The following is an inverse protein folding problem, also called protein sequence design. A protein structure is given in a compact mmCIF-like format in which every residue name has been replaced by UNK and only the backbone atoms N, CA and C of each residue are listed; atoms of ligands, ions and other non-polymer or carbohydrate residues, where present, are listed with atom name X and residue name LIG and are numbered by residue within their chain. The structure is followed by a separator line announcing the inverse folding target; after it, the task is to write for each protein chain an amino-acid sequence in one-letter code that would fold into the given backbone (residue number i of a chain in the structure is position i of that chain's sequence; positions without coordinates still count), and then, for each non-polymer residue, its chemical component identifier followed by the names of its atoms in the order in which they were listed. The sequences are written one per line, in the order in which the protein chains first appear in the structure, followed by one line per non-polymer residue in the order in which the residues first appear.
data_IF_604756629905
#
_entry.id   IF_604756629905
#
_cell.length_a   1.000
_cell.length_b   1.000
_cell.length_c   1.000
_cell.angle_alpha   90.00
_cell.angle_beta   90.00
_cell.angle_gamma   90.00
#
_symmetry.space_group_name_H-M   'P 1'
#
loop_
_entity.id
_entity.type
_entity.pdbx_description
1 polymer ?
#
# COMPACT_ATOMS: atom_id res chain seq x y z
N UNK A 1 -7.36 -38.46 7.76
CA UNK A 1 -7.05 -39.75 6.63
C UNK A 1 -5.37 -38.96 5.88
N UNK A 2 -4.52 -39.83 6.32
CA UNK A 2 -2.89 -38.93 5.34
C UNK A 2 -2.68 -39.64 4.23
N UNK A 3 -1.81 -39.24 4.09
CA UNK A 3 -0.90 -39.41 2.71
C UNK A 3 -0.58 -41.18 3.44
N UNK A 4 -0.29 -41.74 4.03
CA UNK A 4 0.33 -43.27 4.23
C UNK A 4 -1.09 -43.69 4.20
N UNK A 5 -1.86 -43.62 4.55
CA UNK A 5 -3.66 -44.46 4.45
C UNK A 5 -4.11 -43.98 2.87
N UNK A 6 -4.11 -42.91 2.21
CA UNK A 6 -4.33 -42.77 0.43
C UNK A 6 -3.66 -43.72 -0.09
N UNK A 7 -1.69 -43.98 -0.08
CA UNK A 7 -0.92 -44.99 -0.19
C UNK A 7 -1.36 -46.53 0.17
N UNK A 8 -1.29 -46.83 1.69
CA UNK A 8 -2.47 -48.32 1.58
C UNK A 8 -3.55 -48.49 0.66
N UNK A 9 -4.65 -47.42 0.31
CA UNK A 9 -5.87 -48.09 0.20
C UNK A 9 -5.86 -48.24 -1.08
N UNK A 10 -4.59 -47.01 -2.26
CA UNK A 10 -4.75 -47.27 -3.64
C UNK A 10 -3.95 -48.35 -3.82
N UNK A 11 -3.16 -49.11 -3.05
CA UNK A 11 -2.07 -50.22 -3.20
C UNK A 11 -0.89 -49.66 -3.86
N UNK A 12 -0.69 -48.73 -3.19
CA UNK A 12 0.86 -47.80 -4.19
C UNK A 12 1.61 -47.30 -3.27
N UNK A 13 3.02 -46.45 -3.43
CA UNK A 13 3.86 -46.32 -2.74
C UNK A 13 3.68 -45.15 -2.21
N UNK A 14 3.99 -44.10 -1.21
CA UNK A 14 4.00 -42.78 -0.92
C UNK A 14 4.22 -42.19 -1.94
N UNK A 15 5.66 -42.26 -2.50
CA UNK A 15 5.85 -41.58 -3.57
C UNK A 15 5.09 -41.49 -4.97
N UNK A 16 4.65 -42.60 -5.29
CA UNK A 16 3.42 -42.66 -6.50
C UNK A 16 2.14 -41.82 -5.48
N UNK A 17 1.32 -41.93 -4.65
CA UNK A 17 0.93 -40.82 -4.20
C UNK A 17 0.87 -39.22 -4.51
N UNK A 18 2.84 -39.41 -3.82
CA UNK A 18 2.74 -37.86 -4.34
C UNK A 18 3.74 -37.14 -5.50
N UNK A 19 3.38 -38.16 -6.22
CA UNK A 19 4.03 -37.91 -7.71
C UNK A 19 2.34 -37.63 -8.17
N UNK A 20 1.31 -38.10 -8.01
CA UNK A 20 -0.23 -38.07 -8.71
C UNK A 20 -0.57 -36.49 -8.27
N UNK A 21 -0.38 -36.36 -6.69
CA UNK A 21 -1.08 -35.00 -6.10
C UNK A 21 0.33 -33.62 -6.94
N UNK A 22 1.52 -34.02 -6.90
CA UNK A 22 2.13 -33.10 -7.68
C UNK A 22 1.90 -33.04 -9.38
N UNK A 23 1.22 -33.95 -10.16
CA UNK A 23 0.91 -33.76 -11.72
C UNK A 23 2.28 -33.83 -12.41
N UNK A 24 2.76 -35.24 -11.89
CA UNK A 24 4.00 -35.42 -12.65
C UNK A 24 3.56 -36.77 -13.23
N UNK A 25 3.83 -36.25 -14.56
CA UNK A 25 3.14 -37.37 -16.09
C UNK A 25 4.35 -39.26 -16.11
N UNK A 26 5.36 -39.14 -14.90
CA UNK A 26 5.80 -39.77 -14.56
C UNK A 26 4.77 -41.30 -14.25
N UNK A 27 3.85 -40.85 -13.66
CA UNK A 27 2.77 -41.78 -13.48
C UNK A 27 1.90 -42.93 -14.15
N UNK A 28 1.52 -44.04 -14.54
CA UNK A 28 1.44 -44.61 -15.43
C UNK A 28 -0.43 -44.32 -15.35
N UNK A 29 -1.52 -44.04 -16.12
CA UNK A 29 -2.85 -43.74 -16.43
C UNK A 29 -3.92 -44.29 -15.22
N UNK A 30 -3.64 -45.74 -15.39
CA UNK A 30 -4.24 -46.84 -14.38
C UNK A 30 -4.53 -46.68 -12.78
N UNK A 31 -2.71 -46.45 -12.85
CA UNK A 31 -2.05 -46.22 -11.21
C UNK A 31 -2.65 -44.58 -10.69
N UNK A 32 -2.89 -43.39 -11.84
CA UNK A 32 -3.07 -41.95 -11.51
C UNK A 32 -4.13 -42.67 -10.96
N UNK A 33 -5.53 -42.82 -11.78
CA UNK A 33 -6.99 -43.11 -11.84
C UNK A 33 -7.11 -43.96 -10.42
N UNK A 34 -6.19 -44.84 -10.24
CA UNK A 34 -7.02 -45.18 -9.09
C UNK A 34 -6.41 -44.36 -7.56
N UNK A 35 -5.36 -43.77 -7.61
CA UNK A 35 -5.47 -42.92 -6.58
C UNK A 35 -6.12 -41.21 -6.11
N UNK A 36 -6.59 -41.31 -7.53
CA UNK A 36 -7.48 -40.08 -8.02
C UNK A 36 -8.59 -40.81 -7.05
N UNK A 37 -9.04 -41.68 -7.48
CA UNK A 37 -10.32 -42.13 -6.83
C UNK A 37 -10.71 -42.28 -5.31
N UNK A 38 -9.15 -42.57 -4.70
CA UNK A 38 -9.36 -42.84 -3.66
C UNK A 38 -9.43 -41.12 -2.89
N UNK A 39 -8.47 -40.50 -3.42
CA UNK A 39 -8.34 -39.16 -2.89
C UNK A 39 -10.04 -38.12 -2.93
N UNK A 40 -10.50 -38.51 -4.24
CA UNK A 40 -12.03 -37.44 -4.39
C UNK A 40 -12.97 -38.58 -2.97
N UNK A 41 -12.81 -39.39 -2.98
CA UNK A 41 -13.62 -40.24 -1.88
C UNK A 41 -13.24 -39.74 -0.50
N UNK A 42 -12.23 -39.74 -0.17
CA UNK A 42 -11.70 -39.23 1.13
C UNK A 42 -11.51 -38.37 1.34
N UNK A 43 -11.87 -37.11 0.51
CA UNK A 43 -12.12 -35.69 0.07
C UNK A 43 -10.65 -35.13 0.83
N UNK A 44 -9.51 -36.00 0.51
CA UNK A 44 -8.11 -35.74 0.57
C UNK A 44 -7.47 -34.29 -0.08
N UNK A 45 -7.33 -33.17 0.94
CA UNK A 45 -6.68 -32.58 0.62
C UNK A 45 -4.98 -32.74 1.56
N UNK A 46 -4.16 -32.15 0.23
CA UNK A 46 -2.66 -32.34 0.88
C UNK A 46 -2.68 -31.24 1.81
N UNK A 47 -1.10 -31.11 2.56
CA UNK A 47 -1.36 -30.27 3.86
C UNK A 47 -0.22 -29.37 3.15
N UNK A 48 -0.73 -28.22 3.07
CA UNK A 48 0.19 -26.98 2.23
C UNK A 48 1.32 -27.01 2.95
N UNK A 49 1.87 -27.32 4.40
CA UNK A 49 3.38 -27.57 4.59
C UNK A 49 3.73 -29.26 4.58
N UNK A 50 3.05 -29.67 4.23
CA UNK A 50 3.87 -30.81 3.63
C UNK A 50 4.26 -30.80 2.25
N UNK A 51 3.12 -30.15 1.22
CA UNK A 51 3.95 -29.66 -0.17
C UNK A 51 5.10 -28.55 0.21
N UNK A 52 5.09 -27.69 1.19
CA UNK A 52 6.20 -26.60 1.05
C UNK A 52 7.10 -27.00 1.55
N UNK A 53 7.20 -28.57 2.49
CA UNK A 53 8.40 -28.66 2.54
C UNK A 53 9.12 -29.47 1.75
N UNK A 54 8.77 -30.30 0.77
CA UNK A 54 9.12 -30.52 -0.71
C UNK A 54 9.40 -29.27 -1.60
N UNK A 55 8.67 -28.54 -1.56
CA UNK A 55 8.81 -27.63 -2.93
C UNK A 55 9.74 -26.10 -2.22
N UNK A 56 10.09 -26.20 -1.02
CA UNK A 56 11.06 -25.53 -0.37
C UNK A 56 10.47 -23.94 -0.54
N UNK A 57 8.65 -23.96 -0.71
CA UNK A 57 7.69 -22.56 -0.89
C UNK A 57 6.41 -22.89 0.00
N UNK A 58 5.79 -21.70 0.27
CA UNK A 58 4.29 -21.95 0.98
C UNK A 58 3.39 -21.45 0.30
N UNK A 59 3.81 -21.35 -1.22
CA UNK A 59 3.51 -20.00 -1.80
C UNK A 59 2.61 -19.38 -0.87
N UNK A 60 3.20 -18.26 -0.06
CA UNK A 60 2.40 -17.60 0.92
C UNK A 60 3.21 -15.88 0.71
N UNK A 61 3.10 -14.86 0.86
CA UNK A 61 3.79 -13.67 0.86
C UNK A 61 3.01 -12.88 1.74
N UNK A 62 3.77 -12.53 2.72
CA UNK A 62 3.31 -11.18 4.03
C UNK A 62 2.93 -9.72 3.29
N UNK A 63 2.16 -8.99 3.34
CA UNK A 63 2.01 -7.61 3.40
C UNK A 63 1.93 -6.96 4.95
N UNK A 64 2.68 -6.17 4.97
CA UNK A 64 2.38 -5.07 6.12
C UNK A 64 2.30 -3.78 5.89
N UNK A 65 1.01 -3.16 6.47
CA UNK A 65 0.51 -1.48 5.97
C UNK A 65 0.72 -0.97 7.55
N UNK A 66 0.56 0.34 7.29
CA UNK A 66 0.52 1.33 8.83
C UNK A 66 -1.12 1.38 9.23
N UNK A 67 -2.28 1.36 8.41
CA UNK A 67 -3.42 1.20 8.56
C UNK A 67 -4.13 1.03 7.87
N UNK A 68 -5.21 -0.25 7.33
CA UNK A 68 -5.73 -0.96 6.77
C UNK A 68 -7.38 0.28 6.51
N UNK A 69 -7.31 0.50 7.30
CA UNK A 69 -8.92 1.50 7.38
C UNK A 69 -8.52 2.65 6.50
N UNK A 70 -7.47 3.00 6.15
CA UNK A 70 -6.74 4.49 5.24
C UNK A 70 -6.83 3.71 3.70
N UNK A 71 -7.28 4.88 2.77
CA UNK A 71 -7.89 3.92 1.32
C UNK A 71 -6.98 3.24 0.82
N UNK A 72 -5.46 4.48 0.64
CA UNK A 72 -4.57 4.44 -0.27
C UNK A 72 -4.01 2.86 0.40
N UNK A 73 -3.47 2.41 1.88
CA UNK A 73 -3.12 0.85 2.28
C UNK A 73 -4.36 0.17 1.91
N UNK A 74 -5.43 -0.02 1.78
CA UNK A 74 -6.39 -0.98 1.44
C UNK A 74 -6.28 -1.30 0.15
N UNK A 75 -6.49 -0.15 -0.76
CA UNK A 75 -6.29 0.05 -2.05
C UNK A 75 -5.17 -1.03 -2.42
N UNK A 76 -3.53 -0.62 -2.17
CA UNK A 76 -2.80 -1.11 -2.37
C UNK A 76 -2.54 -2.52 -1.93
N UNK A 77 -3.20 -2.87 -0.89
CA UNK A 77 -3.23 -4.25 -0.11
C UNK A 77 -4.08 -5.34 -0.93
N UNK A 78 -5.52 -4.89 -1.60
CA UNK A 78 -6.50 -5.61 -2.19
C UNK A 78 -5.68 -5.78 -3.36
N UNK A 79 -4.71 -5.05 -4.15
CA UNK A 79 -4.31 -5.12 -5.56
C UNK A 79 -3.04 -6.31 -5.37
N UNK A 80 -2.45 -5.71 -4.36
CA UNK A 80 -1.51 -7.19 -4.38
C UNK A 80 -2.02 -8.18 -3.84
N UNK A 81 -2.95 -8.24 -2.72
CA UNK A 81 -3.56 -10.23 -2.83
C UNK A 81 -4.35 -10.36 -4.35
N UNK A 82 -4.89 -9.70 -5.13
CA UNK A 82 -5.46 -10.30 -6.26
C UNK A 82 -4.53 -10.67 -7.13
N UNK A 83 -3.59 -10.28 -7.10
CA UNK A 83 -2.22 -10.07 -8.12
C UNK A 83 -1.83 -11.45 -7.42
N UNK A 84 -1.03 -11.73 -6.32
CA UNK A 84 -0.91 -12.83 -5.72
C UNK A 84 -1.59 -13.70 -6.06
N UNK A 85 -2.67 -13.95 -5.29
CA UNK A 85 -3.88 -14.86 -5.35
C UNK A 85 -3.76 -15.38 -7.08
N UNK A 86 -4.13 -14.79 -7.85
CA UNK A 86 -3.92 -15.72 -9.44
C UNK A 86 -2.49 -15.95 -10.06
N UNK A 87 -1.68 -15.83 -8.86
CA UNK A 87 -0.57 -16.80 -9.22
C UNK A 87 -0.65 -18.09 -7.91
N UNK A 88 -1.10 -18.35 -7.53
CA UNK A 88 -1.39 -19.00 -6.41
C UNK A 88 -1.10 -19.12 -4.95
N UNK A 89 -0.74 -17.84 -4.96
CA UNK A 89 -0.12 -17.45 -3.50
C UNK A 89 -1.24 -16.99 -2.56
N UNK A 90 -1.34 -17.22 -1.00
CA UNK A 90 -1.78 -16.58 -0.10
C UNK A 90 -0.96 -15.33 0.04
N UNK A 91 -1.83 -14.52 0.95
CA UNK A 91 -1.68 -13.11 1.50
C UNK A 91 -2.05 -12.83 2.90
N UNK A 92 -1.09 -12.89 3.57
CA UNK A 92 -0.72 -12.53 5.16
C UNK A 92 -1.16 -11.05 5.32
N UNK A 93 -2.15 -10.46 5.71
CA UNK A 93 -2.31 -9.05 5.88
C UNK A 93 -1.86 -8.22 7.02
N UNK A 94 -1.03 -8.03 7.60
CA UNK A 94 -0.63 -6.89 8.87
C UNK A 94 -0.89 -5.57 8.77
N UNK A 95 -1.42 -5.19 10.31
CA UNK A 95 -1.38 -3.90 10.78
C UNK A 95 0.06 -3.20 11.69
N UNK A 96 0.67 -2.50 11.38
CA UNK A 96 1.38 -1.98 12.24
C UNK A 96 1.44 -0.83 13.04
N UNK A 97 0.77 0.00 12.64
CA UNK A 97 0.10 1.28 13.12
C UNK A 97 1.02 2.36 13.19
N UNK A 98 2.46 1.88 11.95
CA UNK A 98 3.15 2.61 11.64
C UNK A 98 4.23 3.28 12.99
N UNK A 99 4.00 1.50 14.28
CA UNK A 99 4.90 1.75 15.51
C UNK A 99 6.13 0.98 15.10
N UNK A 100 7.17 1.29 15.63
CA UNK A 100 8.67 0.04 15.53
C UNK A 100 8.99 -0.64 16.32
N UNK A 101 7.74 -1.09 17.56
CA UNK A 101 7.62 -2.20 18.23
C UNK A 101 6.64 -3.36 17.63
N UNK A 102 5.53 -2.90 17.39
CA UNK A 102 4.45 -3.30 16.30
C UNK A 102 5.13 -3.98 15.36
N UNK A 103 5.84 -3.21 14.62
CA UNK A 103 6.66 -3.66 13.52
C UNK A 103 7.69 -4.57 13.21
N UNK A 104 8.19 -4.39 14.48
CA UNK A 104 8.98 -5.75 14.99
C UNK A 104 8.64 -6.57 15.40
N UNK A 105 7.86 -6.73 16.13
CA UNK A 105 6.65 -8.31 16.40
C UNK A 105 6.15 -8.66 15.61
N UNK A 106 5.41 -8.30 14.41
CA UNK A 106 4.93 -8.40 13.41
C UNK A 106 6.07 -9.01 12.47
N UNK A 107 7.35 -8.33 12.23
CA UNK A 107 8.07 -9.11 11.33
C UNK A 107 8.95 -10.47 12.03
N UNK A 108 9.11 -10.38 13.16
CA UNK A 108 9.05 -11.89 14.15
C UNK A 108 8.04 -12.57 13.77
N UNK A 109 7.30 -12.31 13.38
CA UNK A 109 5.86 -13.20 13.28
C UNK A 109 5.87 -13.73 12.37
N UNK A 110 5.82 -13.02 11.18
CA UNK A 110 6.13 -13.35 9.40
C UNK A 110 7.15 -14.29 9.81
N UNK A 111 8.55 -14.08 9.94
CA UNK A 111 9.56 -14.66 9.62
C UNK A 111 9.20 -15.98 10.24
N UNK A 112 9.00 -16.54 11.66
CA UNK A 112 8.67 -17.55 11.75
C UNK A 112 7.50 -18.35 11.16
N UNK A 113 6.72 -18.00 10.04
CA UNK A 113 5.39 -18.69 9.41
C UNK A 113 6.78 -18.82 7.97
N UNK A 114 7.97 -18.39 7.54
CA UNK A 114 8.39 -18.74 6.54
C UNK A 114 7.89 -18.54 5.43
N UNK A 115 7.19 -17.21 5.42
CA UNK A 115 7.01 -16.72 4.19
C UNK A 115 7.78 -16.79 2.63
N UNK A 116 7.07 -16.73 1.49
CA UNK A 116 8.29 -16.48 0.78
C UNK A 116 8.56 -15.13 0.02
N UNK A 117 8.23 -14.45 0.97
CA UNK A 117 8.25 -13.29 0.66
C UNK A 117 7.65 -11.99 0.93
N UNK A 118 7.81 -10.48 1.61
CA UNK A 118 7.59 -9.66 2.17
C UNK A 118 7.36 -8.56 1.41
N UNK A 119 5.98 -8.06 1.31
CA UNK A 119 6.16 -6.28 0.99
C UNK A 119 5.47 -5.37 1.84
N UNK A 120 6.10 -4.47 2.19
CA UNK A 120 6.13 -3.31 2.88
C UNK A 120 5.62 -2.07 2.11
N UNK A 121 4.46 -1.37 2.98
CA UNK A 121 3.82 -0.42 2.11
C UNK A 121 3.66 0.37 2.55
N UNK A 122 4.25 1.95 1.94
CA UNK A 122 4.74 3.42 2.63
C UNK A 122 5.96 3.59 3.25
N UNK A 123 6.38 4.95 2.85
CA UNK A 123 7.78 5.46 3.19
C UNK A 123 8.08 5.34 4.41
N UNK A 124 7.24 5.56 5.40
CA UNK A 124 7.39 5.44 6.85
C UNK A 124 8.20 4.07 7.26
N UNK A 125 8.31 2.83 6.50
CA UNK A 125 9.26 1.87 6.47
C UNK A 125 10.92 2.09 6.58
N UNK A 126 10.97 3.16 5.65
CA UNK A 126 12.22 3.63 5.13
C UNK A 126 13.10 4.05 6.64
N UNK A 127 12.39 4.50 7.62
CA UNK A 127 12.67 5.04 8.90
C UNK A 127 12.38 3.37 10.30
N UNK A 128 11.35 3.44 10.17
CA UNK A 128 11.15 2.41 10.72
C UNK A 128 12.17 0.85 10.84
N UNK A 129 12.18 0.55 9.67
CA UNK A 129 12.96 -0.53 9.36
C UNK A 129 14.83 -0.48 9.38
N UNK A 130 14.96 0.90 9.65
CA UNK A 130 16.80 0.59 10.09
C UNK A 130 16.79 -0.18 11.30
N UNK A 131 17.99 -0.43 11.30
CA UNK A 131 18.79 -1.07 12.15
C UNK A 131 18.74 -2.53 12.91
N UNK A 132 20.03 -2.74 13.36
CA UNK A 132 20.38 -4.10 12.89
C UNK A 132 19.62 -5.65 12.94
N UNK A 133 18.30 -5.37 14.23
CA UNK A 133 17.63 -6.49 14.69
C UNK A 133 16.81 -6.28 13.33
N UNK A 134 16.14 -5.32 13.13
CA UNK A 134 15.14 -5.17 11.93
C UNK A 134 15.67 -5.74 10.28
N UNK A 135 16.94 -5.51 10.18
CA UNK A 135 17.53 -5.50 8.98
C UNK A 135 17.71 -7.28 9.15
N UNK A 136 18.32 -7.63 10.15
CA UNK A 136 18.34 -9.12 10.51
C UNK A 136 17.13 -9.90 9.90
N UNK A 137 15.90 -9.55 10.46
CA UNK A 137 14.99 -10.22 10.16
C UNK A 137 14.47 -10.57 8.63
N UNK A 138 14.48 -8.82 8.24
CA UNK A 138 14.66 -8.45 6.47
C UNK A 138 15.37 -9.41 5.54
N UNK A 139 16.57 -9.23 5.98
CA UNK A 139 17.56 -10.74 5.59
C UNK A 139 17.48 -11.75 5.16
N UNK A 140 15.98 -12.56 5.86
CA UNK A 140 15.88 -14.27 5.66
C UNK A 140 15.11 -14.04 4.32
N UNK A 141 14.49 -13.41 3.88
CA UNK A 141 13.35 -13.14 2.76
C UNK A 141 13.44 -12.51 1.84
N UNK A 142 13.02 -11.87 0.50
CA UNK A 142 13.11 -11.01 -0.19
C UNK A 142 11.78 -10.12 0.35
N UNK A 143 12.51 -8.79 0.03
CA UNK A 143 11.98 -7.88 0.48
C UNK A 143 11.26 -6.80 -0.91
N UNK A 144 10.13 -6.17 -1.11
CA UNK A 144 9.73 -5.71 -1.53
C UNK A 144 9.30 -4.04 -1.13
N UNK A 145 9.90 -2.87 -1.19
CA UNK A 145 8.55 -1.39 -0.73
C UNK A 145 7.60 -0.86 -1.74
N UNK A 146 6.93 -0.71 -1.30
CA UNK A 146 5.92 0.12 -2.18
C UNK A 146 5.63 1.49 -1.83
N UNK A 147 6.08 2.49 -2.50
CA UNK A 147 6.64 3.60 -2.03
C UNK A 147 7.47 3.90 -0.85
N UNK A 148 8.41 3.40 -0.60
CA UNK A 148 9.40 3.01 -0.04
C UNK A 148 11.19 2.94 -0.22
N UNK A 149 11.79 2.67 0.31
CA UNK A 149 13.52 2.43 0.44
C UNK A 149 13.98 1.92 1.77
N UNK A 150 14.78 0.65 1.32
CA UNK A 150 15.44 -0.03 2.10
C UNK A 150 17.28 -0.49 1.44
N UNK A 151 18.31 -0.03 2.43
CA UNK A 151 19.25 0.06 1.47
C UNK A 151 19.92 -1.92 2.23
N UNK A 152 19.27 -2.55 1.36
CA UNK A 152 19.66 -4.06 1.89
C UNK A 152 19.80 -4.75 0.36
N UNK A 153 20.93 -5.56 0.27
CA UNK A 153 20.77 -6.22 -0.70
C UNK A 153 19.97 -7.06 -1.79
N UNK A 154 19.00 -7.16 -1.32
CA UNK A 154 17.62 -8.47 -1.76
C UNK A 154 16.30 -7.54 -1.43
N UNK A 155 16.62 -6.35 -1.24
CA UNK A 155 15.29 -5.09 -1.06
C UNK A 155 14.64 -4.82 -2.56
N UNK A 156 14.07 -4.78 -2.67
CA UNK A 156 13.17 -4.09 -4.47
C UNK A 156 12.54 -2.73 -3.82
N UNK A 157 12.59 -1.88 -4.64
CA UNK A 157 11.03 -0.67 -4.43
C UNK A 157 10.65 -0.39 -5.75
N UNK A 158 9.43 -0.40 -5.39
CA UNK A 158 8.46 0.15 -6.48
C UNK A 158 7.94 1.84 -6.00
N UNK A 159 8.59 2.65 -7.10
CA UNK A 159 8.52 4.57 -6.10
C UNK A 159 7.11 5.04 -7.41
N UNK A 160 6.81 5.83 -5.94
CA UNK A 160 5.86 7.00 -7.29
C UNK A 160 7.11 8.37 -7.03
N UNK A 161 7.31 8.83 -8.09
CA UNK A 161 8.17 10.43 -8.06
C UNK A 161 6.78 11.78 -7.35
N UNK A 162 6.79 11.64 -6.07
CA UNK A 162 5.44 12.35 -5.05
C UNK A 162 6.17 13.59 -5.60
N UNK A 163 7.11 13.99 -5.35
CA UNK A 163 7.96 15.10 -5.77
C UNK A 163 7.43 16.00 -7.33
N UNK A 164 8.02 14.88 -8.48
CA UNK A 164 7.27 15.18 -9.83
C UNK A 164 5.95 15.27 -9.56
N UNK A 165 4.70 14.70 -8.82
CA UNK A 165 3.52 14.46 -9.01
C UNK A 165 3.35 15.61 -8.55
N UNK A 166 3.57 16.15 -7.32
CA UNK A 166 2.87 17.78 -6.72
C UNK A 166 3.63 19.05 -7.77
N UNK A 167 4.85 18.96 -8.08
CA UNK A 167 5.34 20.05 -9.19
C UNK A 167 3.76 20.16 -10.51
N UNK A 168 3.89 18.78 -10.73
CA UNK A 168 2.52 18.92 -11.81
C UNK A 168 1.10 19.51 -11.68
N UNK A 169 0.89 19.63 -10.04
CA UNK A 169 -0.42 19.85 -9.85
C UNK A 169 -0.26 21.65 -9.48
N UNK A 170 0.96 22.26 -9.29
CA UNK A 170 0.93 23.24 -9.30
C UNK A 170 0.93 23.97 -10.16
N UNK A 171 2.00 23.31 -11.55
CA UNK A 171 2.37 23.78 -12.89
C UNK A 171 0.55 23.90 -13.37
N UNK A 172 -0.32 23.00 -12.98
CA UNK A 172 -1.79 23.31 -13.51
C UNK A 172 -2.67 24.01 -13.01
N UNK A 173 -2.21 24.10 -11.51
CA UNK A 173 -3.04 25.52 -10.66
C UNK A 173 -2.91 26.94 -11.21
N UNK A 174 -1.10 26.89 -11.61
CA UNK A 174 -0.82 28.31 -12.42
C UNK A 174 -1.22 28.33 -13.69
N UNK A 175 -1.35 27.44 -14.57
CA UNK A 175 -1.84 27.62 -15.83
C UNK A 175 -3.39 28.00 -15.81
N UNK A 176 -3.85 27.42 -15.10
CA UNK A 176 -5.33 28.29 -14.74
C UNK A 176 -5.74 29.53 -14.17
N UNK A 177 -4.26 30.46 -13.72
CA UNK A 177 -4.41 31.23 -13.60
C UNK A 177 -4.25 31.79 -12.09
N UNK A 178 -4.10 30.99 -11.28
CA UNK A 178 -4.19 30.74 -9.39
C UNK A 178 -2.68 31.02 -9.25
N UNK A 179 -2.28 32.33 -8.48
CA UNK A 179 -1.15 32.91 -7.68
C UNK A 179 -0.46 31.91 -6.42
N UNK A 180 -2.06 32.93 -5.40
CA UNK A 180 -2.04 32.64 -3.77
C UNK A 180 -1.87 30.84 -3.49
N UNK A 181 -0.97 30.17 -3.31
CA UNK A 181 -1.31 28.50 -3.18
C UNK A 181 -0.46 28.19 -2.29
N UNK A 182 -1.14 27.50 -1.26
CA UNK A 182 -1.27 26.57 -0.02
C UNK A 182 -0.55 25.28 -0.20
N UNK A 183 0.09 24.57 0.41
CA UNK A 183 0.09 22.95 0.55
C UNK A 183 -0.08 23.02 1.76
N UNK A 184 -1.14 21.54 2.11
CA UNK A 184 -1.14 21.15 3.50
C UNK A 184 -0.39 20.03 3.50
N UNK A 185 0.41 19.81 4.08
CA UNK A 185 1.63 18.64 4.92
C UNK A 185 0.59 17.81 6.24
N UNK A 186 0.48 16.81 6.00
CA UNK A 186 -0.49 16.24 6.48
C UNK A 186 0.23 14.95 7.00
N UNK A 187 1.67 14.66 7.10
CA UNK A 187 2.29 13.47 7.75
C UNK A 187 3.68 13.62 7.56
N UNK A 188 4.64 13.25 8.36
CA UNK A 188 5.99 13.42 8.97
C UNK A 188 6.64 11.97 8.18
N UNK A 189 6.67 11.83 6.46
CA UNK A 189 7.13 10.36 5.87
C UNK A 189 8.11 10.98 4.67
N UNK A 190 8.75 10.47 4.46
CA UNK A 190 9.82 11.03 3.25
C UNK A 190 8.94 11.17 1.87
N UNK A 191 7.85 10.59 1.63
CA UNK A 191 6.83 10.48 0.69
C UNK A 191 6.22 12.10 1.26
N UNK A 192 5.62 12.42 2.61
CA UNK A 192 5.15 13.81 2.57
C UNK A 192 6.62 15.00 2.57
N UNK A 193 7.81 14.55 2.37
CA UNK A 193 9.00 15.59 2.31
C UNK A 193 8.84 15.86 1.16
N UNK A 194 8.82 14.57 0.11
CA UNK A 194 9.15 14.71 -0.96
C UNK A 194 8.21 15.47 -2.07
N UNK A 195 6.65 15.52 -1.88
CA UNK A 195 5.62 16.27 -1.83
C UNK A 195 5.44 17.53 -1.17
N UNK A 196 5.87 18.29 -0.25
CA UNK A 196 6.35 19.03 0.24
C UNK A 196 7.30 20.18 -0.70
N UNK A 197 8.51 19.35 -1.33
CA UNK A 197 9.78 19.62 -1.58
C UNK A 197 9.07 19.78 -3.51
N UNK A 198 8.18 19.45 -3.95
CA UNK A 198 7.72 19.44 -5.12
C UNK A 198 6.59 20.28 -5.30
N UNK A 199 6.20 20.64 -4.34
CA UNK A 199 5.15 21.88 -3.81
C UNK A 199 6.16 23.80 -3.86
N UNK A 200 7.19 23.46 -3.36
CA UNK A 200 8.10 24.85 -3.46
C UNK A 200 9.20 24.63 -4.58
N UNK A 201 8.97 23.87 -5.50
CA UNK A 201 9.85 23.39 -6.16
C UNK A 201 9.14 23.95 -7.23
N UNK A 202 7.99 24.03 -7.40
CA UNK A 202 6.93 24.07 -8.57
C UNK A 202 6.48 25.79 -8.10
N UNK A 203 6.70 26.09 -7.13
CA UNK A 203 6.39 27.36 -6.88
C UNK A 203 7.26 28.50 -7.71
N UNK A 204 8.52 27.97 -7.16
CA UNK A 204 9.71 28.37 -7.44
C UNK A 204 10.42 28.84 -8.92
N UNK A 205 9.57 27.45 -9.77
CA UNK A 205 9.75 27.45 -10.85
C UNK A 205 8.19 28.50 -11.95
N UNK A 206 7.31 28.50 -10.90
CA UNK A 206 6.57 29.77 -11.34
C UNK A 206 6.55 31.04 -11.29
N UNK A 207 7.65 31.43 -10.93
CA UNK A 207 8.77 32.85 -10.20
C UNK A 207 6.80 33.06 -8.81
N UNK A 208 6.86 32.60 -7.96
CA UNK A 208 6.03 32.75 -7.51
C UNK A 208 6.53 32.45 -5.51
N UNK A 209 6.38 33.35 -4.66
CA UNK A 209 6.65 33.23 -3.11
C UNK A 209 6.10 32.35 -2.74
N UNK A 210 6.67 31.34 -1.84
CA UNK A 210 6.47 30.15 -1.54
C UNK A 210 6.61 30.09 0.37
N UNK A 211 7.22 31.80 1.08
CA UNK A 211 7.01 31.42 2.12
C UNK A 211 6.14 31.75 3.40
N UNK A 212 6.03 30.37 4.48
CA UNK A 212 4.92 30.87 5.07
C UNK A 212 3.61 29.70 4.31
N UNK A 213 3.90 29.45 2.91
CA UNK A 213 2.77 28.57 2.61
C UNK A 213 2.75 27.26 2.45
N UNK A 214 3.82 26.60 3.44
CA UNK A 214 3.21 25.04 3.44
C UNK A 214 2.70 24.90 4.86
N UNK A 215 1.61 24.37 4.86
CA UNK A 215 1.10 24.29 6.29
C UNK A 215 0.99 22.97 6.86
N UNK A 216 1.86 22.82 8.51
CA UNK A 216 1.82 21.66 8.75
C UNK A 216 0.28 20.92 9.84
N UNK A 217 -0.14 19.94 9.56
CA UNK A 217 -1.53 19.87 10.04
C UNK A 217 -1.37 18.20 10.22
N UNK A 218 -2.26 17.67 11.31
CA UNK A 218 -2.89 16.04 11.21
C UNK A 218 -3.41 15.51 10.23
N UNK A 219 -3.60 14.47 9.94
CA UNK A 219 -4.13 13.16 9.01
C UNK A 219 -5.58 13.50 8.97
N UNK A 220 -6.78 13.85 10.01
CA UNK A 220 -8.17 14.03 9.79
C UNK A 220 -8.21 14.71 9.14
N UNK A 221 -9.78 14.76 8.47
CA UNK A 221 -10.76 15.74 8.29
C UNK A 221 -11.22 16.83 9.12
N UNK A 222 -11.11 16.64 10.16
CA UNK A 222 -11.34 18.02 11.03
C UNK A 222 -10.10 18.66 11.13
N UNK A 223 -8.83 18.12 11.18
CA UNK A 223 -7.33 18.87 10.68
C UNK A 223 -7.47 19.77 9.27
N UNK A 224 -8.02 18.85 8.34
CA UNK A 224 -7.92 19.99 7.33
C UNK A 224 -9.14 21.02 7.05
N UNK A 225 -10.65 20.48 8.25
CA UNK A 225 -11.38 22.11 8.22
C UNK A 225 -10.21 23.00 9.02
N UNK A 226 -9.48 22.41 10.15
CA UNK A 226 -9.27 23.74 11.54
C UNK A 226 -8.06 24.91 10.06
N UNK A 227 -7.30 23.94 9.57
CA UNK A 227 -6.36 25.03 8.70
C UNK A 227 -7.21 25.59 7.70
N UNK A 228 -8.12 25.07 7.00
CA UNK A 228 -8.92 26.40 6.38
C UNK A 228 -9.24 27.64 7.42
N UNK A 229 -10.25 26.99 8.60
CA UNK A 229 -10.89 28.19 9.44
C UNK A 229 -9.69 29.02 10.29
N UNK A 230 -8.32 28.69 10.29
CA UNK A 230 -7.46 29.66 11.17
C UNK A 230 -6.92 30.26 9.49
N UNK A 231 -6.54 29.90 8.00
CA UNK A 231 -6.64 30.73 7.10
C UNK A 231 -7.44 31.79 7.24
N UNK A 232 -8.49 31.47 7.04
CA UNK A 232 -9.98 32.38 7.05
C UNK A 232 -9.69 33.66 8.00
N UNK A 233 -9.50 32.88 9.18
CA UNK A 233 -9.38 33.94 10.26
C UNK A 233 -8.13 34.89 10.68
N UNK A 234 -7.00 34.61 9.90
CA UNK A 234 -5.98 35.26 9.41
C UNK A 234 -6.36 36.47 8.49
N UNK A 235 -7.25 36.14 7.69
CA UNK A 235 -7.80 37.13 6.44
C UNK A 235 -6.96 36.88 5.32
N UNK A 236 -6.38 35.58 5.52
CA UNK A 236 -5.57 34.79 4.10
C UNK A 236 -6.77 34.01 3.30
N UNK A 237 -6.61 34.19 2.11
CA UNK A 237 -8.01 33.91 0.95
C UNK A 237 -7.00 33.07 -0.12
N UNK A 238 -6.74 31.92 0.19
CA UNK A 238 -6.06 31.03 -0.88
C UNK A 238 -6.57 31.01 -1.91
N UNK A 239 -6.16 31.32 -3.58
CA UNK A 239 -6.73 30.61 -4.50
C UNK A 239 -6.94 28.97 -5.34
N UNK A 240 -5.76 28.64 -4.71
CA UNK A 240 -5.57 27.54 -4.58
C UNK A 240 -4.93 26.37 -3.32
N UNK A 241 -5.38 25.74 -2.94
CA UNK A 241 -4.87 24.52 -1.74
C UNK A 241 -4.27 23.06 -2.28
N UNK A 242 -3.58 22.59 -2.17
CA UNK A 242 -2.92 21.40 -2.25
C UNK A 242 -2.92 20.94 -1.10
N UNK A 243 -3.54 19.39 -1.14
CA UNK A 243 -3.28 18.67 0.53
C UNK A 243 -2.28 17.49 0.00
N UNK A 244 -2.07 17.12 1.30
CA UNK A 244 -0.78 15.65 0.86
C UNK A 244 -1.56 14.75 0.44
N UNK A 245 -2.84 14.48 1.05
CA UNK A 245 -4.13 13.49 1.42
C UNK A 245 -5.88 14.10 0.75
N UNK A 246 -6.19 12.86 0.41
CA UNK A 246 -7.53 13.16 0.20
C UNK A 246 -8.57 13.42 1.32
N UNK A 247 -8.37 13.15 2.51
CA UNK A 247 -8.61 13.12 3.73
C UNK A 247 -8.84 14.24 3.93
N UNK A 248 -7.84 14.71 4.17
CA UNK A 248 -7.59 16.21 4.54
C UNK A 248 -7.95 17.36 3.29
N UNK A 249 -7.98 17.01 1.87
CA UNK A 249 -8.58 17.66 0.96
C UNK A 249 -10.38 17.86 1.27
N UNK A 250 -10.83 16.75 1.35
CA UNK A 250 -11.86 16.78 2.13
C UNK A 250 -12.41 17.99 2.86
N UNK A 251 -11.67 17.83 4.10
CA UNK A 251 -12.00 18.79 5.00
C UNK A 251 -11.81 20.44 4.76
N UNK A 252 -11.03 20.78 3.68
CA UNK A 252 -10.55 21.61 2.89
C UNK A 252 -11.90 21.89 2.62
N UNK A 253 -11.94 21.53 1.91
CA UNK A 253 -13.13 21.56 0.80
C UNK A 253 -14.73 21.76 1.72
N UNK A 254 -14.86 20.88 2.33
CA UNK A 254 -15.91 21.05 3.53
C UNK A 254 -15.90 22.29 4.32
N UNK A 255 -15.17 22.87 4.69
CA UNK A 255 -14.64 24.07 5.25
C UNK A 255 -14.50 25.18 4.55
N UNK A 256 -14.60 25.16 3.44
CA UNK A 256 -14.26 26.46 2.45
C UNK A 256 -15.77 26.59 1.79
N UNK A 257 -16.43 25.13 1.31
CA UNK A 257 -18.25 25.46 0.78
C UNK A 257 -18.51 25.84 2.64
N UNK A 258 -18.46 25.54 3.40
CA UNK A 258 -19.21 26.13 4.48
C UNK A 258 -19.41 27.85 5.00
N UNK A 259 -17.97 27.71 4.50
CA UNK A 259 -17.59 29.38 4.11
C UNK A 259 -18.13 30.28 3.37
N UNK A 260 -18.85 30.13 2.30
CA UNK A 260 -19.51 30.21 1.11
C UNK A 260 -18.64 30.23 -0.08
N UNK A 261 -17.50 30.04 0.15
CA UNK A 261 -16.24 30.29 -0.84
C UNK A 261 -16.47 29.11 -2.07
N UNK A 262 -16.54 29.20 -3.24
CA UNK A 262 -16.72 28.70 -4.10
C UNK A 262 -15.72 27.81 -4.62
N UNK A 263 -15.66 26.24 -5.27
CA UNK A 263 -14.87 25.57 -5.24
C UNK A 263 -14.87 25.13 -6.74
N UNK A 264 -14.15 25.25 -7.71
CA UNK A 264 -13.01 25.22 -7.38
C UNK A 264 -13.13 27.16 -8.10
N UNK A 265 -14.05 27.84 -8.65
CA UNK A 265 -14.00 28.93 -8.98
C UNK A 265 -12.77 30.42 -8.08
N UNK A 266 -13.42 30.16 -6.75
CA UNK A 266 -12.91 31.02 -6.03
C UNK A 266 -11.56 30.53 -5.54
N UNK A 267 -11.50 29.32 -4.81
CA UNK A 267 -9.93 28.50 -4.63
C UNK A 267 -10.41 27.08 -5.08
N UNK A 268 -9.51 26.57 -5.77
CA UNK A 268 -9.29 25.21 -6.28
C UNK A 268 -8.86 24.67 -5.32
N UNK A 269 -8.84 23.50 -5.10
CA UNK A 269 -8.31 22.21 -4.15
C UNK A 269 -8.26 21.02 -4.93
N UNK A 270 -6.55 20.60 -4.58
CA UNK A 270 -6.43 19.60 -4.84
C UNK A 270 -5.54 18.36 -3.58
N UNK A 271 -5.95 17.03 -3.68
CA UNK A 271 -5.70 16.44 -2.71
C UNK A 271 -4.74 15.22 -3.52
N UNK A 272 -4.29 13.86 -2.99
CA UNK A 272 -3.24 13.39 -3.33
C UNK A 272 -4.09 11.75 -2.99
N UNK A 273 -3.42 10.81 -3.79
CA UNK A 273 -3.97 9.11 -3.73
C UNK A 273 -5.10 8.56 -4.28
N UNK A 274 -6.23 9.85 -5.04
CA UNK A 274 -7.21 9.36 -5.83
C UNK A 274 -8.36 8.97 -4.79
N UNK A 275 -8.51 8.57 -3.70
CA UNK A 275 -9.00 7.71 -2.62
C UNK A 275 -10.70 8.33 -2.63
N UNK A 276 -10.99 9.25 -2.61
CA UNK A 276 -12.23 10.10 -1.77
C UNK A 276 -13.22 10.69 -2.77
N UNK A 277 -12.51 11.87 -3.11
CA UNK A 277 -12.73 13.08 -3.84
C UNK A 277 -13.52 13.11 -4.96
N UNK A 278 -13.57 12.15 -6.00
CA UNK A 278 -14.25 11.68 -6.78
C UNK A 278 -15.76 10.94 -6.77
N UNK A 279 -16.02 10.96 -5.55
CA UNK A 279 -17.00 10.28 -5.18
C UNK A 279 -18.24 11.14 -4.42
N UNK A 280 -17.47 12.22 -4.17
CA UNK A 280 -18.77 13.46 -3.88
C UNK A 280 -19.01 14.21 -4.47
N UNK A 281 -18.88 14.64 -6.09
CA UNK A 281 -19.19 15.23 -7.01
C UNK A 281 -20.01 14.48 -8.39
N UNK A 282 -21.59 14.36 -8.03
CA UNK A 282 -22.55 13.77 -9.07
C UNK A 282 -22.11 13.93 -10.26
N UNK A 283 -21.61 15.35 -10.31
CA UNK A 283 -22.01 15.85 -11.69
C UNK A 283 -21.26 16.61 -12.94
N UNK A 284 -19.71 16.69 -12.37
CA UNK A 284 -19.23 17.10 -13.54
C UNK A 284 -17.63 16.37 -13.29
N UNK A 285 -17.70 15.70 -14.65
CA UNK A 285 -16.42 14.86 -14.95
C UNK A 285 -14.90 15.84 -14.92
N UNK A 286 -14.27 16.10 -14.20
CA UNK A 286 -12.96 17.27 -14.39
C UNK A 286 -11.93 16.19 -15.49
N UNK A 287 -12.05 16.25 -16.52
CA UNK A 287 -11.05 15.53 -16.85
C UNK A 287 -9.13 16.04 -16.32
N UNK A 288 -8.51 14.96 -15.79
CA UNK A 288 -7.12 15.35 -15.41
C UNK A 288 -6.61 15.16 -16.31
#
# INVERSE_FOLDING_TARGET
MNIYDIAREAGVSIATVSRVLNHKDIVRADTRAKVEKVLKRCNYAPSAIAQGMVSKSLHTVAVLTVDIRDSHYARTAYTIEREFGRRGYEVILCNTGGDRVETLRTLQAVAQKQVDGLILVGSIFNTICQGAEMENLLRKMPVVLANGTLALPDAYSVMVDDCRGVEMAVEHLVKTGRRNLYYIKDKSTDSAAAKAKGFLSGMAAAGLDADGHVLETGETLEDGIRVVQQLLAEGIRPDGILCGEDLTAAGVLKALLRAGIRVPEETAVVGYDLSLIHISEPTRRSYI
#
